data_IF_532047006665
#
_entry.id   IF_532047006665
#
_cell.length_a   1.000
_cell.length_b   1.000
_cell.length_c   1.000
_cell.angle_alpha   90.00
_cell.angle_beta   90.00
_cell.angle_gamma   90.00
#
_symmetry.space_group_name_H-M   'P 1'
#
loop_
_entity.id
_entity.type
_entity.pdbx_description
1 polymer ?
#
# COMPACT_ATOMS: atom_id res chain seq x y z
N UNK A 1 23.61 -7.47 -5.86
CA UNK A 1 22.55 -8.19 -5.35
C UNK A 1 21.99 -6.97 -3.92
N UNK A 2 22.87 -6.31 -3.09
CA UNK A 2 22.29 -5.61 -2.05
C UNK A 2 21.46 -4.25 -2.76
N UNK A 3 22.43 -3.46 -4.11
CA UNK A 3 22.28 -2.37 -4.76
C UNK A 3 20.50 -2.56 -4.68
N UNK A 4 20.06 -3.43 -6.20
CA UNK A 4 19.04 -3.63 -6.70
C UNK A 4 18.12 -3.84 -5.20
N UNK A 5 18.18 -4.71 -4.47
CA UNK A 5 17.30 -4.82 -2.83
C UNK A 5 17.04 -3.37 -2.59
N UNK A 6 18.49 -2.40 -2.45
CA UNK A 6 18.16 -1.15 -1.60
C UNK A 6 17.42 -0.21 -2.44
N UNK A 7 17.50 -0.14 -3.89
CA UNK A 7 17.13 0.22 -4.57
C UNK A 7 15.36 0.64 -4.80
N UNK A 8 15.10 -1.11 -4.54
CA UNK A 8 13.84 -1.44 -4.24
C UNK A 8 12.76 -1.44 -3.46
N UNK A 9 13.55 -1.42 -2.01
CA UNK A 9 13.15 -0.45 -0.83
C UNK A 9 12.95 0.94 -1.07
N UNK A 10 13.85 1.68 -1.44
CA UNK A 10 13.57 3.24 -1.58
C UNK A 10 12.27 3.55 -2.64
N UNK A 11 12.32 3.18 -3.96
CA UNK A 11 11.67 2.83 -4.52
C UNK A 11 10.18 2.44 -4.32
N UNK A 12 9.97 1.72 -3.28
CA UNK A 12 8.75 0.96 -2.59
C UNK A 12 8.38 2.47 -1.47
N UNK A 13 9.44 2.90 -1.00
CA UNK A 13 9.27 3.91 -0.21
C UNK A 13 8.51 5.19 -0.82
N UNK A 14 9.46 5.70 -2.00
CA UNK A 14 8.98 6.29 -2.96
C UNK A 14 7.50 6.53 -3.42
N UNK A 15 6.90 5.21 -3.76
CA UNK A 15 5.48 4.64 -4.28
C UNK A 15 5.04 4.87 -3.42
N UNK A 16 4.95 4.47 -1.64
CA UNK A 16 4.04 4.93 -0.94
C UNK A 16 3.60 6.30 -0.62
N UNK A 17 4.58 7.18 -0.65
CA UNK A 17 4.74 8.55 -0.64
C UNK A 17 3.82 9.13 -2.00
N UNK A 18 4.23 8.44 -2.55
CA UNK A 18 2.93 8.79 -4.08
C UNK A 18 1.55 8.39 -4.10
N UNK A 19 1.80 7.41 -3.29
CA UNK A 19 0.10 6.84 -2.98
C UNK A 19 -0.43 7.97 -1.57
N UNK A 20 0.09 7.82 -0.95
CA UNK A 20 -0.28 8.90 0.03
C UNK A 20 -0.55 10.10 -0.21
N UNK A 21 0.33 11.16 -1.22
CA UNK A 21 0.16 12.09 -1.31
C UNK A 21 -1.42 12.37 -2.46
N UNK A 22 -1.16 11.20 -3.72
CA UNK A 22 -2.57 11.35 -4.27
C UNK A 22 -4.09 10.73 -3.33
N UNK A 23 -3.94 10.02 -2.33
CA UNK A 23 -4.98 10.03 -1.72
C UNK A 23 -5.26 11.34 -0.84
N UNK A 24 -4.14 11.97 0.02
CA UNK A 24 -4.62 12.65 0.57
C UNK A 24 -4.87 14.02 -0.43
N UNK A 25 -4.54 14.34 -1.68
CA UNK A 25 -5.13 15.64 -2.36
C UNK A 25 -6.56 15.12 -2.69
N UNK A 26 -7.04 13.67 -2.97
CA UNK A 26 -8.53 13.78 -3.37
C UNK A 26 -9.17 13.94 -1.73
N UNK A 27 -8.70 13.81 -1.11
CA UNK A 27 -9.20 14.00 0.28
C UNK A 27 -9.62 15.37 0.38
N UNK A 28 -8.71 16.51 -0.03
CA UNK A 28 -8.73 17.52 0.03
C UNK A 28 -9.67 18.42 -1.08
N UNK A 29 -9.72 17.88 -2.53
CA UNK A 29 -10.49 18.17 -3.72
C UNK A 29 -11.94 18.05 -3.29
N UNK A 30 -12.28 16.54 -2.74
CA UNK A 30 -13.71 16.03 -3.04
C UNK A 30 -13.85 16.37 -1.66
N UNK A 31 -13.11 16.59 -0.36
CA UNK A 31 -13.82 16.64 0.90
C UNK A 31 -13.85 15.17 1.97
N UNK A 32 -13.59 14.16 1.06
CA UNK A 32 -14.10 12.51 1.50
C UNK A 32 -13.48 12.33 2.79
N UNK A 33 -13.96 11.30 3.75
CA UNK A 33 -13.20 11.51 4.78
C UNK A 33 -12.20 10.48 4.76
N UNK A 34 -11.02 10.12 5.45
CA UNK A 34 -9.83 9.01 5.33
C UNK A 34 -10.90 7.73 5.65
N UNK A 35 -9.98 6.77 4.79
CA UNK A 35 -10.68 5.44 5.03
C UNK A 35 -10.35 5.00 6.78
N UNK A 36 -10.84 4.42 7.40
CA UNK A 36 -10.79 3.40 8.42
C UNK A 36 -10.36 1.92 8.38
N UNK A 37 -10.45 1.65 7.20
CA UNK A 37 -10.15 0.29 6.59
C UNK A 37 -8.72 -0.25 7.63
N UNK A 38 -7.67 0.09 7.53
CA UNK A 38 -6.74 -0.22 8.12
C UNK A 38 -7.15 0.01 9.75
N UNK A 39 -7.43 0.14 10.35
CA UNK A 39 -7.75 0.47 12.30
C UNK A 39 -9.18 -0.83 12.29
N UNK A 40 -10.02 -0.90 11.15
CA UNK A 40 -10.71 -2.07 11.36
C UNK A 40 -10.48 -3.39 11.30
N UNK A 41 -9.05 -3.95 10.78
CA UNK A 41 -8.45 -4.55 10.09
C UNK A 41 -7.51 -4.83 11.47
N UNK A 42 -6.98 -3.58 11.92
CA UNK A 42 -5.95 -4.07 13.53
C UNK A 42 -6.94 -4.62 14.66
N UNK A 43 -8.46 -3.80 14.21
CA UNK A 43 -9.55 -3.98 15.40
C UNK A 43 -10.13 -6.04 15.46
N UNK A 44 -9.84 -6.11 14.08
CA UNK A 44 -10.45 -7.31 13.79
C UNK A 44 -9.66 -8.27 14.28
N UNK A 45 -8.30 -7.90 14.07
CA UNK A 45 -7.22 -8.89 14.47
C UNK A 45 -7.06 -9.07 16.29
N UNK A 46 -7.88 -8.09 16.90
CA UNK A 46 -8.12 -8.13 18.23
C UNK A 46 -8.98 -9.23 18.35
N UNK A 47 -10.01 -8.97 18.18
CA UNK A 47 -11.19 -9.67 18.28
C UNK A 47 -10.64 -11.41 18.09
N UNK A 48 -10.43 -11.49 16.98
CA UNK A 48 -10.07 -12.96 16.69
C UNK A 48 -8.58 -13.43 17.39
N UNK A 49 -7.97 -12.92 18.08
CA UNK A 49 -6.96 -13.15 19.39
C UNK A 49 -7.63 -13.50 20.30
N UNK A 50 -8.87 -12.05 20.74
CA UNK A 50 -9.21 -12.03 22.23
C UNK A 50 -8.28 -11.42 22.90
N UNK A 51 -6.81 -10.40 22.31
CA UNK A 51 -5.78 -9.42 22.84
C UNK A 51 -6.39 -8.06 22.66
N UNK A 52 -7.20 -7.31 23.12
CA UNK A 52 -6.90 -5.76 23.02
C UNK A 52 -5.87 -5.16 23.14
N UNK A 53 -5.82 -4.29 23.23
CA UNK A 53 -4.12 -3.27 22.55
C UNK A 53 -4.36 -2.38 24.12
N UNK A 54 -3.21 -2.34 24.73
CA UNK A 54 -2.89 -1.95 26.05
C UNK A 54 -4.01 -0.18 25.82
N UNK A 55 -4.95 -0.18 26.60
CA UNK A 55 -5.19 1.04 27.46
C UNK A 55 -6.60 1.45 27.49
N UNK A 56 -7.22 2.33 27.77
CA UNK A 56 -8.76 2.85 27.28
C UNK A 56 -8.94 2.77 25.64
N UNK A 57 -10.47 2.68 25.29
CA UNK A 57 -10.89 3.02 24.08
C UNK A 57 -10.00 3.77 23.28
N UNK A 58 -10.09 5.09 23.96
CA UNK A 58 -9.44 6.13 22.66
C UNK A 58 -7.83 5.91 22.72
N UNK A 59 -6.99 5.39 23.44
CA UNK A 59 -5.46 5.11 23.67
C UNK A 59 -5.58 3.65 22.30
N UNK A 60 -6.58 2.90 22.76
CA UNK A 60 -6.42 1.85 21.99
C UNK A 60 -6.72 2.28 20.21
N UNK A 61 -7.46 2.94 20.14
CA UNK A 61 -7.94 3.80 18.48
C UNK A 61 -6.64 4.44 18.34
N UNK A 62 -6.09 5.28 18.72
CA UNK A 62 -4.69 5.79 18.10
C UNK A 62 -3.50 4.72 18.12
N UNK A 63 -3.45 3.76 18.79
CA UNK A 63 -2.63 2.28 18.23
C UNK A 63 -3.24 1.81 17.16
N UNK A 64 -4.63 1.75 16.90
CA UNK A 64 -4.91 0.88 15.49
C UNK A 64 -4.59 1.34 14.47
N UNK A 65 -4.73 3.37 14.51
CA UNK A 65 -4.53 3.99 13.69
C UNK A 65 -2.68 4.24 12.92
N UNK A 66 -2.10 3.94 14.22
CA UNK A 66 -0.49 3.81 14.06
C UNK A 66 0.03 2.34 13.57
N UNK A 67 -0.74 1.38 13.83
CA UNK A 67 -0.63 0.03 13.41
C UNK A 67 -1.35 0.06 11.93
N UNK A 68 -2.84 0.65 11.50
CA UNK A 68 -3.07 0.48 10.05
C UNK A 68 -1.64 1.06 9.15
N UNK A 69 -1.65 2.26 9.68
CA UNK A 69 -0.50 3.07 8.95
C UNK A 69 0.78 2.24 8.62
N UNK A 70 1.27 1.60 9.49
CA UNK A 70 2.38 0.58 9.41
C UNK A 70 2.18 -0.20 8.52
N UNK A 71 1.15 -0.96 8.36
CA UNK A 71 1.32 -2.15 7.92
C UNK A 71 0.83 -1.90 6.30
N UNK A 72 0.89 -0.56 6.03
CA UNK A 72 0.19 0.10 4.76
C UNK A 72 2.32 0.01 4.33
N UNK A 73 2.98 1.11 4.81
CA UNK A 73 4.31 1.04 4.80
C UNK A 73 4.93 0.07 4.29
N UNK A 74 4.78 -1.17 5.63
CA UNK A 74 5.37 -2.32 5.19
C UNK A 74 5.13 -2.71 4.08
N UNK A 75 3.69 -3.08 3.63
CA UNK A 75 3.24 -3.41 2.26
C UNK A 75 3.89 -2.82 1.26
N UNK A 76 3.98 -1.17 1.22
CA UNK A 76 4.52 -0.67 -0.04
C UNK A 76 6.23 -0.70 -0.25
N UNK A 77 6.90 -0.94 1.00
CA UNK A 77 8.37 -1.34 1.14
C UNK A 77 8.30 -2.40 0.61
N UNK A 78 7.64 -3.37 0.97
CA UNK A 78 7.88 -4.98 0.63
C UNK A 78 7.91 -5.31 -0.62
N UNK A 79 6.45 -4.80 -1.34
CA UNK A 79 6.52 -4.26 -2.67
C UNK A 79 8.06 -3.98 -3.27
N UNK A 80 7.85 -2.59 -3.22
CA UNK A 80 9.18 -2.43 -3.75
C UNK A 80 10.36 -2.73 -3.44
N UNK A 81 10.71 -3.86 -2.49
CA UNK A 81 12.10 -5.11 -2.48
C UNK A 81 11.46 -6.06 -3.58
N UNK A 82 9.80 -6.74 -3.48
CA UNK A 82 10.00 -7.71 -4.43
C UNK A 82 10.33 -7.29 -6.02
N UNK A 83 9.72 -6.22 -6.03
CA UNK A 83 10.15 -4.95 -7.36
C UNK A 83 11.64 -4.82 -7.73
N UNK A 84 12.24 -4.81 -7.33
CA UNK A 84 13.76 -4.66 -7.59
C UNK A 84 14.43 -6.36 -7.67
N UNK A 85 14.16 -6.97 -7.04
CA UNK A 85 14.16 -8.40 -7.13
C UNK A 85 13.89 -9.23 -8.35
N UNK A 86 12.64 -8.62 -8.75
CA UNK A 86 11.45 -9.52 -9.87
C UNK A 86 12.31 -8.35 -11.30
N UNK A 87 12.34 -7.40 -10.95
CA UNK A 87 12.75 -6.27 -12.43
C UNK A 87 14.61 -6.53 -12.73
N UNK A 88 15.05 -6.63 -11.84
CA UNK A 88 16.57 -6.76 -11.86
C UNK A 88 17.29 -8.36 -12.78
N UNK A 89 15.73 -9.19 -13.27
CA UNK A 89 16.07 -10.49 -13.72
C UNK A 89 15.34 -9.84 -15.17
N UNK A 90 14.04 -9.14 -15.21
CA UNK A 90 13.86 -8.74 -16.14
C UNK A 90 14.08 -7.74 -17.22
N UNK A 91 15.25 -7.75 -18.13
CA UNK A 91 16.11 -6.80 -18.85
C UNK A 91 15.04 -6.28 -19.55
N UNK A 92 13.91 -6.99 -20.65
CA UNK A 92 13.42 -6.62 -21.54
C UNK A 92 11.86 -6.29 -20.90
N UNK A 93 11.23 -6.65 -19.46
CA UNK A 93 10.32 -6.26 -19.50
C UNK A 93 9.40 -5.08 -19.79
N UNK A 94 7.75 -4.77 -20.45
CA UNK A 94 7.70 -3.54 -21.20
C UNK A 94 7.37 -2.50 -19.96
N UNK A 95 8.01 -1.47 -19.41
CA UNK A 95 7.79 -0.58 -18.72
C UNK A 95 6.17 -0.35 -17.85
N UNK A 96 5.23 -0.54 -18.51
CA UNK A 96 4.00 -0.46 -18.20
C UNK A 96 3.50 -1.42 -17.30
N UNK A 97 4.09 -2.58 -17.66
CA UNK A 97 3.69 -3.76 -17.36
C UNK A 97 4.48 -3.98 -15.70
N UNK A 98 5.30 -3.73 -15.49
CA UNK A 98 6.41 -3.36 -14.52
C UNK A 98 5.73 -2.23 -13.27
N UNK A 99 4.85 -0.79 -13.70
CA UNK A 99 4.14 -0.18 -13.41
C UNK A 99 2.80 -1.10 -12.95
N UNK A 100 2.25 -1.54 -13.82
CA UNK A 100 0.67 -1.76 -13.67
C UNK A 100 1.28 -3.02 -12.33
N UNK A 101 2.33 -4.26 -12.86
CA UNK A 101 2.53 -5.34 -11.63
C UNK A 101 2.82 -4.68 -10.34
N UNK A 102 3.37 -3.53 -10.19
CA UNK A 102 3.82 -2.66 -8.86
C UNK A 102 2.38 -2.36 -8.35
N UNK A 103 1.52 -1.42 -9.12
CA UNK A 103 0.61 -1.16 -8.69
C UNK A 103 -0.91 -2.21 -8.11
N UNK A 104 -0.43 -3.36 -8.50
CA UNK A 104 -1.40 -4.11 -8.96
C UNK A 104 -0.99 -5.22 -6.97
N UNK A 105 0.24 -5.72 -6.85
CA UNK A 105 0.77 -6.22 -5.96
C UNK A 105 0.80 -5.29 -4.48
N UNK A 106 1.19 -3.76 -4.83
CA UNK A 106 0.53 -3.30 -3.50
C UNK A 106 -1.02 -3.17 -3.54
N UNK A 107 -1.64 -2.94 -4.13
CA UNK A 107 -3.32 -3.05 -4.19
C UNK A 107 -3.60 -4.47 -3.58
N UNK A 108 -3.23 -5.90 -4.16
CA UNK A 108 -3.49 -7.26 -3.16
C UNK A 108 -2.57 -7.48 -1.81
N UNK A 109 -1.56 -6.50 -2.02
CA UNK A 109 -0.80 -6.60 -0.32
C UNK A 109 -1.90 -5.72 0.59
N UNK A 110 -2.19 -5.02 0.10
CA UNK A 110 -3.51 -4.42 1.41
C UNK A 110 -4.54 -5.18 1.59
N UNK A 111 -5.42 -4.85 0.17
CA UNK A 111 -6.75 -5.67 0.45
C UNK A 111 -6.74 -6.93 0.35
N UNK A 112 -6.35 -7.77 -0.19
CA UNK A 112 -6.50 -9.54 0.51
C UNK A 112 -6.45 -9.57 2.00
N UNK A 113 -5.49 -9.51 2.63
CA UNK A 113 -6.13 -9.55 4.00
C UNK A 113 -6.93 -9.09 5.09
N UNK A 114 -7.12 -7.84 4.17
CA UNK A 114 -8.74 -7.14 4.69
C UNK A 114 -10.00 -7.79 4.59
N UNK A 115 -9.90 -8.46 3.30
CA UNK A 115 -11.04 -9.41 2.73
C UNK A 115 -10.86 -10.38 3.14
N UNK A 116 -9.78 -11.69 3.75
CA UNK A 116 -9.89 -12.55 4.24
C UNK A 116 -10.36 -12.05 5.43
N UNK A 117 -10.50 -10.89 6.05
CA UNK A 117 -10.59 -11.05 7.46
C UNK A 117 -11.85 -10.53 7.79
N UNK A 118 -12.88 -10.37 6.69
CA UNK A 118 -13.71 -9.78 6.36
C UNK A 118 -14.50 -8.24 6.87
N UNK A 119 -13.05 -7.40 6.55
CA UNK A 119 -13.22 -5.95 6.88
C UNK A 119 -13.23 -5.17 5.34
N UNK A 120 -13.09 -6.11 4.02
CA UNK A 120 -13.29 -5.89 3.02
C UNK A 120 -14.06 -6.45 1.95
N UNK A 121 -14.89 -6.21 1.00
CA UNK A 121 -15.55 -6.72 0.04
C UNK A 121 -15.24 -6.17 -1.06
N UNK A 122 -14.23 -6.31 -2.48
CA UNK A 122 -13.96 -5.14 -3.32
C UNK A 122 -15.18 -5.79 -4.50
N UNK A 123 -16.14 -6.68 -4.24
CA UNK A 123 -17.17 -7.01 -5.19
C UNK A 123 -18.13 -5.95 -4.47
N UNK A 124 -18.38 -5.55 -4.01
CA UNK A 124 -19.63 -4.68 -3.23
C UNK A 124 -18.98 -3.32 -3.31
N UNK A 125 -17.76 -3.05 -3.98
CA UNK A 125 -17.18 -1.31 -4.09
C UNK A 125 -17.88 -0.89 -5.71
N UNK A 126 -18.51 0.25 -4.88
CA UNK A 126 -19.09 1.15 -6.08
C UNK A 126 -17.77 2.09 -6.74
N UNK A 127 -18.23 2.61 -7.81
CA UNK A 127 -17.20 3.24 -9.27
C UNK A 127 -16.60 4.20 -7.65
N UNK A 128 -16.52 4.79 -7.07
CA UNK A 128 -16.20 6.06 -6.42
C UNK A 128 -14.64 5.22 -5.21
N UNK A 129 -15.14 4.26 -5.12
CA UNK A 129 -14.44 3.46 -3.85
C UNK A 129 -13.54 3.25 -4.97
N UNK A 130 -14.12 2.33 -6.22
CA UNK A 130 -12.99 2.00 -6.49
C UNK A 130 -12.15 2.95 -7.66
N UNK A 131 -12.06 4.22 -7.96
CA UNK A 131 -11.39 5.50 -8.76
C UNK A 131 -10.34 5.35 -7.50
N UNK A 132 -10.91 5.73 -6.09
CA UNK A 132 -10.25 6.01 -4.94
C UNK A 132 -9.10 5.30 -4.18
N UNK A 133 -9.57 4.28 -4.49
CA UNK A 133 -8.19 2.96 -4.68
C UNK A 133 -7.44 2.79 -5.81
N UNK A 134 -8.01 2.11 -7.15
CA UNK A 134 -6.97 2.29 -8.09
C UNK A 134 -6.00 3.44 -9.05
N UNK A 135 -6.47 5.11 -8.52
CA UNK A 135 -5.80 5.74 -8.76
C UNK A 135 -4.00 6.13 -7.84
N UNK A 136 -4.58 5.89 -7.17
CA UNK A 136 -3.32 5.77 -5.90
C UNK A 136 -2.33 5.13 -5.87
N UNK A 137 -2.73 3.68 -6.51
CA UNK A 137 -2.16 2.90 -6.70
C UNK A 137 -1.54 2.81 -8.30
N UNK A 138 -1.91 3.36 -8.66
CA UNK A 138 -1.35 3.43 -10.02
C UNK A 138 0.21 4.68 -10.15
N UNK A 139 -0.22 5.35 -9.04
CA UNK A 139 0.87 6.65 -8.62
C UNK A 139 2.07 6.18 -8.17
N UNK A 140 1.57 4.82 -6.83
CA UNK A 140 2.38 4.43 -6.36
C UNK A 140 3.41 3.16 -7.58
N UNK A 141 2.80 2.76 -8.47
CA UNK A 141 3.34 1.70 -9.35
C UNK A 141 4.05 2.41 -10.24
N UNK A 142 3.97 3.69 -10.85
CA UNK A 142 4.36 4.73 -11.53
C UNK A 142 6.19 5.12 -10.79
N UNK A 143 5.67 5.53 -9.69
CA UNK A 143 6.69 5.83 -8.57
C UNK A 143 7.69 4.94 -8.52
N UNK A 144 7.39 3.99 -8.05
CA UNK A 144 8.22 2.90 -7.38
C UNK A 144 9.17 2.46 -8.55
N UNK A 145 8.53 2.35 -10.41
CA UNK A 145 9.24 2.04 -11.41
C UNK A 145 9.97 2.82 -11.85
N UNK A 146 9.74 4.05 -11.71
CA UNK A 146 10.74 5.45 -12.35
C UNK A 146 11.50 5.65 -11.49
N UNK A 147 11.79 5.35 -10.13
CA UNK A 147 12.43 5.56 -9.13
C UNK A 147 13.86 4.17 -9.06
N UNK A 148 13.02 3.14 -8.90
CA UNK A 148 13.73 1.84 -9.20
C UNK A 148 15.10 2.04 -10.16
N UNK A 149 14.78 2.75 -11.30
CA UNK A 149 15.08 2.48 -12.89
C UNK A 149 16.54 3.40 -12.56
N UNK A 150 15.78 4.95 -12.19
CA UNK A 150 16.87 6.22 -11.43
C UNK A 150 17.91 5.77 -10.46
N UNK A 151 17.74 4.59 -9.56
CA UNK A 151 18.86 4.28 -8.56
C UNK A 151 19.52 3.31 -8.84
N UNK A 152 18.97 2.36 -10.08
CA UNK A 152 19.50 0.77 -9.97
C UNK A 152 20.68 1.45 -11.66
N UNK A 153 20.49 2.56 -11.79
CA UNK A 153 21.47 2.63 -13.34
C UNK A 153 21.59 2.05 -14.37
N UNK A 154 20.07 1.25 -14.29
CA UNK A 154 19.39 0.53 -15.71
C UNK A 154 19.09 1.67 -16.82
#
# INVERSE_FOLDING_TARGET
>A
MNRNLLAGLAAGAAGATALNAVTYADMALRGRPPSTTPEETVARVEELTGRGLPGGEQVAGHRRSGLGALLGLVTGTGVGLVYGLVRSRLDRAPALLLVLGAAVAANVGSAVPMALLGVTDVRDWDADAWLSDLVPHLAYGATTAATWELLSGK
#
